data_IF_286634610523
#
_entry.id   IF_286634610523
#
_cell.length_a   1.000
_cell.length_b   1.000
_cell.length_c   1.000
_cell.angle_alpha   90.00
_cell.angle_beta   90.00
_cell.angle_gamma   90.00
#
_symmetry.space_group_name_H-M   'P 1'
#
loop_
_entity.id
_entity.type
_entity.pdbx_description
1 polymer ?
#
# COMPACT_ATOMS: atom_id res chain seq x y z
N UNK A 1 0.39 -4.76 -6.84
CA UNK A 1 -0.35 -4.20 -5.79
C UNK A 1 -1.52 -4.67 -5.90
N UNK A 2 -2.69 -5.00 -5.39
CA UNK A 2 -4.09 -4.82 -5.41
C UNK A 2 -4.81 -3.98 -5.51
N UNK A 3 -5.70 -3.52 -6.26
CA UNK A 3 -6.93 -2.75 -6.29
C UNK A 3 -7.90 -3.00 -5.29
N UNK A 4 -8.58 -2.10 -4.35
CA UNK A 4 -9.37 -1.28 -3.79
C UNK A 4 -10.26 -0.93 -4.49
N UNK A 5 -11.50 -0.80 -4.41
CA UNK A 5 -12.87 0.03 -5.42
C UNK A 5 -12.01 0.32 -6.56
N UNK A 6 -12.65 1.72 -6.81
CA UNK A 6 -12.00 2.43 -7.96
C UNK A 6 -10.71 3.07 -8.03
N UNK A 7 -10.53 3.31 -6.83
CA UNK A 7 -9.60 4.08 -6.59
C UNK A 7 -7.97 4.27 -5.53
N UNK A 8 -7.97 2.91 -5.06
CA UNK A 8 -7.03 2.83 -3.70
C UNK A 8 -6.69 1.84 -4.14
N UNK A 9 -5.26 1.34 -3.36
CA UNK A 9 -4.63 0.06 -3.51
C UNK A 9 -3.85 -0.05 -2.29
N UNK A 10 -3.32 -1.82 -2.32
CA UNK A 10 -2.82 -1.95 -1.01
C UNK A 10 -1.27 -2.74 -1.54
N UNK A 11 -0.22 -3.27 -0.71
CA UNK A 11 0.73 -3.58 -1.54
C UNK A 11 1.45 -3.94 -0.31
N UNK A 12 2.10 -5.34 -0.55
CA UNK A 12 3.00 -5.93 0.45
C UNK A 12 4.59 -4.80 0.72
N UNK A 13 4.77 -3.97 1.55
CA UNK A 13 6.39 -3.34 1.45
C UNK A 13 7.29 -4.73 1.65
N UNK A 14 8.17 -3.96 1.36
CA UNK A 14 9.59 -4.52 1.04
C UNK A 14 10.23 -5.01 2.37
N UNK A 15 9.72 -4.64 3.26
CA UNK A 15 10.37 -4.75 5.23
C UNK A 15 9.66 -5.89 5.61
N UNK A 16 8.04 -5.98 5.15
CA UNK A 16 7.67 -6.70 5.56
C UNK A 16 7.88 -8.28 5.24
N UNK A 17 8.34 -8.23 4.07
CA UNK A 17 8.82 -9.82 2.95
C UNK A 17 9.96 -9.98 4.13
N UNK A 18 11.19 -8.91 4.25
CA UNK A 18 12.19 -9.31 5.08
C UNK A 18 11.97 -9.84 6.74
N UNK A 19 11.44 -8.77 7.18
CA UNK A 19 11.12 -9.31 8.68
C UNK A 19 10.67 -10.53 8.73
N UNK A 20 9.70 -11.17 7.70
CA UNK A 20 8.89 -12.04 7.95
C UNK A 20 9.35 -14.00 7.59
N UNK A 21 11.16 -12.84 7.05
CA UNK A 21 12.01 -13.98 6.47
C UNK A 21 13.06 -14.08 7.44
N UNK A 22 13.07 -13.87 8.50
CA UNK A 22 14.40 -13.05 9.79
C UNK A 22 15.22 -12.30 9.26
N UNK A 23 14.88 -11.41 8.30
CA UNK A 23 16.41 -10.71 7.43
C UNK A 23 16.20 -9.39 8.26
N UNK A 24 15.18 -8.96 8.90
CA UNK A 24 15.45 -7.45 9.74
C UNK A 24 13.87 -6.52 9.30
N UNK A 25 13.74 -5.55 10.34
CA UNK A 25 12.93 -4.51 9.58
C UNK A 25 13.28 -3.27 9.16
N UNK A 26 12.53 -2.59 8.77
CA UNK A 26 13.04 -1.22 8.17
C UNK A 26 13.78 -0.52 9.09
N UNK A 27 14.40 0.96 8.67
CA UNK A 27 14.46 2.19 9.27
C UNK A 27 13.57 2.19 10.76
N UNK A 28 12.18 1.99 10.44
CA UNK A 28 11.13 2.41 11.39
C UNK A 28 10.74 1.41 12.43
N UNK A 29 11.50 0.26 12.39
CA UNK A 29 11.25 -0.81 13.05
C UNK A 29 12.89 -0.02 14.37
N UNK A 30 13.77 0.34 13.86
CA UNK A 30 15.59 0.80 14.39
C UNK A 30 15.01 2.29 15.13
N UNK A 31 14.49 3.08 14.49
CA UNK A 31 14.24 4.08 15.25
C UNK A 31 12.59 4.46 16.16
N UNK A 32 11.43 3.66 15.83
CA UNK A 32 10.20 3.83 16.49
C UNK A 32 9.93 2.62 16.80
N UNK A 33 10.74 1.31 16.68
CA UNK A 33 9.80 0.48 17.70
C UNK A 33 8.90 -0.37 16.47
N UNK A 34 8.67 0.56 15.80
CA UNK A 34 7.40 -0.28 14.70
C UNK A 34 7.86 -1.75 13.73
N UNK A 35 7.40 -2.69 14.26
CA UNK A 35 7.34 -4.23 13.63
C UNK A 35 6.97 -3.67 11.98
N UNK A 36 7.94 -3.84 11.42
CA UNK A 36 7.35 -3.61 9.46
C UNK A 36 6.56 -5.02 9.32
N UNK A 37 6.50 -6.14 10.15
CA UNK A 37 6.31 -7.16 9.61
C UNK A 37 4.67 -6.92 10.06
N UNK A 38 3.78 -5.81 10.71
CA UNK A 38 2.87 -5.79 11.18
C UNK A 38 2.26 -4.55 10.29
N UNK A 39 3.04 -3.82 9.36
CA UNK A 39 3.03 -2.42 8.52
C UNK A 39 1.91 -3.11 7.48
N UNK A 40 1.07 -2.48 7.22
CA UNK A 40 0.22 -2.39 6.26
C UNK A 40 0.28 -0.92 5.22
N UNK A 41 0.87 -1.42 4.25
CA UNK A 41 1.16 0.29 3.23
C UNK A 41 0.06 -0.05 1.95
N UNK A 42 -0.72 1.19 2.00
CA UNK A 42 -1.82 0.77 1.54
C UNK A 42 -1.98 2.11 1.10
N UNK A 43 -2.54 3.18 -0.24
CA UNK A 43 -3.11 4.07 -0.37
C UNK A 43 -4.42 4.49 -0.52
N UNK A 44 -5.19 6.04 -0.17
CA UNK A 44 -6.33 5.80 -0.45
C UNK A 44 -6.92 6.38 -1.51
N UNK A 45 -5.18 6.57 -2.36
CA UNK A 45 -5.47 7.92 -3.89
C UNK A 45 -4.37 6.95 -4.60
N UNK A 46 -4.28 6.33 -5.90
CA UNK A 46 -3.48 5.66 -6.90
C UNK A 46 -2.83 7.13 -7.68
N UNK A 47 -4.11 8.39 -7.86
CA UNK A 47 -3.95 9.19 -8.30
C UNK A 47 -3.14 10.52 -7.83
N UNK A 48 -2.36 11.47 -8.59
CA UNK A 48 -1.60 12.42 -7.53
C UNK A 48 -1.49 13.50 -9.05
N UNK A 49 -1.71 14.97 -8.48
CA UNK A 49 -1.34 15.88 -9.46
C UNK A 49 -0.17 15.93 -9.89
N UNK A 50 1.03 15.64 -9.10
CA UNK A 50 2.24 15.77 -9.68
C UNK A 50 2.97 14.64 -10.53
N UNK A 51 3.81 14.84 -11.42
CA UNK A 51 4.67 14.07 -12.33
C UNK A 51 6.19 14.19 -12.12
N UNK A 52 6.48 13.52 -10.87
CA UNK A 52 8.17 13.99 -10.39
C UNK A 52 8.76 12.52 -11.33
N UNK A 53 9.77 13.18 -11.27
CA UNK A 53 10.73 11.96 -12.48
C UNK A 53 11.41 10.83 -11.23
N UNK A 54 11.29 11.23 -9.94
CA UNK A 54 11.41 9.89 -9.00
C UNK A 54 10.34 9.11 -8.50
N UNK A 55 9.31 9.84 -9.00
CA UNK A 55 8.42 9.18 -8.64
C UNK A 55 8.09 7.28 -9.71
N UNK A 56 8.05 6.56 -8.43
CA UNK A 56 8.22 4.87 -9.29
C UNK A 56 6.68 4.83 -9.30
N UNK A 57 6.09 4.63 -10.66
CA UNK A 57 4.47 4.86 -10.48
C UNK A 57 4.22 3.60 -11.68
N UNK A 58 2.82 3.15 -12.06
CA UNK A 58 2.72 1.88 -12.75
C UNK A 58 1.93 3.54 -14.13
N UNK A 59 2.47 3.54 -15.23
CA UNK A 59 2.20 3.99 -16.66
C UNK A 59 0.63 4.28 -17.02
N UNK A 60 -0.18 3.44 -16.03
CA UNK A 60 -1.68 3.74 -16.38
C UNK A 60 -2.07 4.48 -15.24
N UNK A 61 -1.29 5.09 -14.12
CA UNK A 61 -1.64 5.53 -12.77
C UNK A 61 -2.48 6.76 -13.63
N UNK A 62 -3.25 7.66 -12.78
CA UNK A 62 -3.75 8.62 -13.35
C UNK A 62 -3.32 9.44 -12.56
N UNK A 63 -3.29 11.09 -13.93
CA UNK A 63 -2.25 12.43 -12.96
C UNK A 63 -3.62 12.95 -13.16
N UNK A 64 -3.96 14.01 -12.46
CA UNK A 64 -4.93 14.44 -12.17
C UNK A 64 -4.64 15.41 -10.91
N UNK A 65 -5.12 16.77 -11.36
CA UNK A 65 -5.23 18.11 -10.39
C UNK A 65 -6.72 18.14 -9.84
N UNK A 66 -7.66 17.45 -10.12
CA UNK A 66 -9.24 17.20 -9.47
C UNK A 66 -9.81 15.72 -9.43
N UNK A 67 -9.94 15.41 -8.55
CA UNK A 67 -10.90 14.08 -8.21
C UNK A 67 -12.03 14.20 -9.26
N UNK A 68 -12.15 13.09 -10.08
CA UNK A 68 -12.34 12.40 -10.56
C UNK A 68 -13.15 10.68 -10.89
N UNK A 69 -12.89 10.47 -9.71
CA UNK A 69 -13.61 8.91 -8.96
C UNK A 69 -14.33 8.69 -8.90
N UNK A 70 -15.17 7.42 -8.39
CA UNK A 70 -16.34 7.44 -7.15
C UNK A 70 -15.81 7.22 -6.17
N UNK A 71 -15.96 8.11 -5.19
CA UNK A 71 -16.13 8.44 -4.10
C UNK A 71 -16.58 6.88 -2.74
N UNK A 72 -15.44 6.02 -2.88
CA UNK A 72 -15.75 5.03 -2.77
C UNK A 72 -15.94 4.73 -1.09
N UNK A 73 -16.51 3.98 -0.06
CA UNK A 73 -17.01 4.73 1.33
C UNK A 73 -15.91 3.66 2.34
N UNK A 74 -15.28 5.12 3.05
CA UNK A 74 -14.28 4.75 4.02
C UNK A 74 -13.98 2.88 4.74
N UNK A 75 -15.30 2.34 4.92
CA UNK A 75 -15.31 1.15 5.95
C UNK A 75 -15.24 0.37 4.90
N UNK A 76 -15.75 0.21 3.85
CA UNK A 76 -15.37 -0.90 2.30
C UNK A 76 -13.69 -0.97 1.83
N UNK A 77 -13.12 0.01 1.78
CA UNK A 77 -11.72 0.45 1.36
C UNK A 77 -10.79 -0.08 3.03
N UNK A 78 -11.27 -0.11 3.90
CA UNK A 78 -10.19 -0.17 5.09
C UNK A 78 -10.45 -1.82 5.21
N UNK A 79 -11.50 -2.26 4.88
CA UNK A 79 -11.97 -3.45 5.20
C UNK A 79 -11.29 -4.35 4.34
N UNK A 80 -11.57 -4.28 3.07
CA UNK A 80 -11.09 -4.66 1.69
C UNK A 80 -9.09 -4.45 1.96
N UNK A 81 -9.05 -3.59 2.00
CA UNK A 81 -7.29 -3.20 2.51
C UNK A 81 -6.59 -4.57 3.12
N UNK A 82 -7.30 -4.68 4.38
CA UNK A 82 -7.10 -5.71 5.32
C UNK A 82 -7.47 -6.81 4.80
N UNK A 83 -8.21 -7.35 4.15
CA UNK A 83 -8.26 -8.40 3.74
C UNK A 83 -7.04 -8.92 2.52
N UNK A 84 -6.97 -8.22 1.79
CA UNK A 84 -6.16 -8.22 0.64
C UNK A 84 -4.49 -7.97 1.15
N UNK A 85 -4.35 -7.41 2.04
CA UNK A 85 -2.87 -7.28 3.00
C UNK A 85 -2.86 -8.81 3.68
N UNK A 86 -3.46 -9.63 4.17
CA UNK A 86 -3.43 -10.83 4.64
C UNK A 86 -3.17 -11.74 3.78
N UNK A 87 -4.69 -11.50 2.84
CA UNK A 87 -3.94 -12.94 1.88
C UNK A 87 -2.52 -13.09 0.86
N UNK A 88 -2.00 -11.87 1.16
CA UNK A 88 -0.88 -11.15 0.24
C UNK A 88 0.21 -12.05 1.46
N UNK A 89 -0.25 -11.83 2.50
CA UNK A 89 1.02 -12.46 3.56
C UNK A 89 0.52 -14.14 4.03
N UNK A 90 -0.44 -14.68 3.86
CA UNK A 90 -0.87 -15.95 3.55
C UNK A 90 0.32 -16.79 2.22
N UNK A 91 0.16 -15.95 1.05
CA UNK A 91 0.72 -16.50 -0.02
C UNK A 91 2.33 -16.46 0.42
N UNK A 92 2.77 -15.52 1.68
CA UNK A 92 4.37 -16.15 1.70
C UNK A 92 4.74 -17.05 2.47
N UNK A 93 4.08 -18.27 2.56
CA UNK A 93 4.05 -19.78 2.87
C UNK A 93 4.83 -20.52 2.65
#
# INVERSE_FOLDING_TARGET
YQLIGSHSGVKLCRWTKSMLRGRGGCYKHTFYGIESHRCMETTPSLACANKCVFCWRHHTNPVGTEWRWKMDQPEMILKEAIENHQNMIKQFK
#
